data_IF_199701139282
#
_entry.id   IF_199701139282
#
_cell.length_a   1.000
_cell.length_b   1.000
_cell.length_c   1.000
_cell.angle_alpha   90.00
_cell.angle_beta   90.00
_cell.angle_gamma   90.00
#
_symmetry.space_group_name_H-M   'P 1'
#
loop_
_entity.id
_entity.type
_entity.pdbx_description
1 polymer ?
#
# COMPACT_ATOMS: atom_id res chain seq x y z
N UNK A 1 13.62 14.26 -19.47
CA UNK A 1 12.28 15.21 -19.40
C UNK A 1 11.05 14.86 -19.59
N UNK A 2 10.92 14.10 -20.75
CA UNK A 2 9.43 13.90 -20.99
C UNK A 2 8.09 12.96 -20.09
N UNK A 3 9.00 12.10 -19.48
CA UNK A 3 8.56 11.00 -18.56
C UNK A 3 8.18 12.11 -16.94
N UNK A 4 8.84 12.71 -16.45
CA UNK A 4 8.84 13.90 -15.44
C UNK A 4 7.74 14.31 -15.80
N UNK A 5 7.38 14.93 -16.82
CA UNK A 5 6.18 16.13 -17.43
C UNK A 5 4.66 15.30 -17.68
N UNK A 6 4.79 13.74 -17.58
CA UNK A 6 3.68 13.20 -17.94
C UNK A 6 3.47 12.54 -16.77
N UNK A 7 4.23 12.06 -15.66
CA UNK A 7 3.86 11.68 -14.52
C UNK A 7 2.65 12.91 -13.57
N UNK A 8 3.76 14.08 -13.67
CA UNK A 8 3.00 15.47 -13.38
C UNK A 8 1.80 15.58 -13.87
N UNK A 9 1.63 15.44 -15.04
CA UNK A 9 0.70 15.96 -15.73
C UNK A 9 -0.84 14.91 -15.33
N UNK A 10 -0.47 13.86 -15.56
CA UNK A 10 -0.83 12.29 -14.66
C UNK A 10 -1.52 12.91 -13.49
N UNK A 11 -0.96 13.03 -12.59
CA UNK A 11 -1.09 13.57 -10.78
C UNK A 11 -2.03 14.31 -11.05
N UNK A 12 -1.47 15.63 -12.08
CA UNK A 12 -2.63 16.91 -12.20
C UNK A 12 -4.02 16.69 -12.35
N UNK A 13 -3.81 15.89 -13.67
CA UNK A 13 -5.20 15.24 -14.11
C UNK A 13 -6.21 14.16 -12.91
N UNK A 14 -5.48 13.75 -12.01
CA UNK A 14 -5.82 13.00 -11.17
C UNK A 14 -6.74 13.71 -9.78
N UNK A 15 -5.87 14.84 -9.97
CA UNK A 15 -6.41 15.41 -8.83
C UNK A 15 -8.02 16.65 -9.32
N UNK A 16 -7.43 16.83 -10.48
CA UNK A 16 -8.66 17.65 -10.94
C UNK A 16 -9.85 17.35 -11.53
N UNK A 17 -9.78 15.38 -11.59
CA UNK A 17 -11.25 14.53 -11.30
C UNK A 17 -12.00 13.90 -9.77
N UNK A 18 -11.57 15.12 -8.80
CA UNK A 18 -12.04 14.87 -7.79
C UNK A 18 -13.19 15.29 -7.68
N UNK A 19 -14.26 14.95 -7.44
CA UNK A 19 -15.70 15.49 -7.59
C UNK A 19 -16.05 16.77 -6.56
N UNK A 20 -16.38 17.77 -6.48
CA UNK A 20 -16.41 19.12 -5.50
C UNK A 20 -17.62 19.08 -4.62
N UNK A 21 -18.39 17.83 -4.87
CA UNK A 21 -19.32 17.56 -3.75
C UNK A 21 -19.25 17.77 -2.15
N UNK A 22 -19.64 18.77 -1.59
CA UNK A 22 -19.57 18.88 -0.16
C UNK A 22 -20.74 18.43 0.42
N UNK A 23 -20.82 17.27 0.13
CA UNK A 23 -21.90 16.06 1.23
C UNK A 23 -20.95 14.28 1.56
N UNK A 24 -20.89 14.41 2.74
CA UNK A 24 -20.08 13.53 3.03
C UNK A 24 -18.86 13.68 3.07
N UNK A 25 -17.65 14.07 3.72
CA UNK A 25 -16.31 14.35 3.42
C UNK A 25 -15.68 12.69 3.06
N UNK A 26 -15.56 12.70 1.86
CA UNK A 26 -14.68 11.78 1.35
C UNK A 26 -12.96 11.61 1.40
N UNK A 27 -12.71 10.90 1.96
CA UNK A 27 -10.94 11.32 2.51
C UNK A 27 -10.32 10.42 1.53
N UNK A 28 -9.27 10.95 0.56
CA UNK A 28 -7.70 10.29 0.10
C UNK A 28 -6.88 10.44 0.40
N UNK A 29 -6.44 9.12 1.00
CA UNK A 29 -4.85 9.13 1.70
C UNK A 29 -3.81 8.56 0.90
N UNK A 30 -2.75 9.04 0.85
CA UNK A 30 -1.50 8.65 0.38
C UNK A 30 -0.25 8.29 1.38
N UNK A 31 -0.38 6.85 1.62
CA UNK A 31 0.57 6.67 2.68
C UNK A 31 1.97 6.12 1.56
N UNK A 32 3.34 6.75 1.85
CA UNK A 32 3.99 6.27 1.90
C UNK A 32 5.88 5.68 2.92
N UNK A 33 5.56 4.46 2.80
CA UNK A 33 6.90 4.07 4.12
C UNK A 33 7.95 4.05 3.34
N UNK A 34 9.27 4.14 4.12
CA UNK A 34 10.47 4.01 3.51
C UNK A 34 11.42 3.18 4.64
N UNK A 35 12.07 2.74 4.38
CA UNK A 35 13.22 1.99 5.99
C UNK A 35 14.47 3.20 5.53
N UNK A 36 14.39 3.65 4.73
CA UNK A 36 15.90 4.24 3.93
C UNK A 36 16.92 5.42 5.00
N UNK A 37 15.45 5.37 6.10
CA UNK A 37 15.74 7.00 7.10
C UNK A 37 16.97 5.88 8.56
N UNK A 38 16.68 4.83 8.88
CA UNK A 38 17.29 3.78 9.68
C UNK A 38 18.79 3.33 9.33
N UNK A 39 19.14 3.53 8.29
CA UNK A 39 20.77 2.94 8.09
C UNK A 39 20.97 1.56 7.85
N UNK A 40 19.60 0.71 7.94
CA UNK A 40 19.09 -0.68 8.20
C UNK A 40 18.25 -1.11 7.41
N UNK A 41 18.76 -0.71 6.03
CA UNK A 41 17.34 -1.54 4.78
C UNK A 41 17.57 -3.28 5.00
N UNK A 42 16.31 -3.57 6.19
CA UNK A 42 16.27 -5.47 6.35
C UNK A 42 14.91 -5.78 6.45
N UNK A 43 14.81 -6.12 5.32
CA UNK A 43 13.14 -7.10 4.68
C UNK A 43 12.82 -6.23 4.29
N UNK A 44 11.65 -5.74 5.42
CA UNK A 44 10.35 -4.88 4.94
C UNK A 44 11.51 -3.21 4.03
N UNK A 45 11.31 -3.34 2.77
CA UNK A 45 11.72 -1.70 2.16
C UNK A 45 11.08 -0.78 2.02
N UNK A 46 9.59 -1.04 1.84
CA UNK A 46 9.09 -0.01 1.48
C UNK A 46 7.46 -0.43 1.18
N UNK A 47 6.39 0.89 1.67
CA UNK A 47 5.68 0.43 0.92
C UNK A 47 4.61 2.11 0.45
N UNK A 48 3.48 1.46 -0.36
CA UNK A 48 3.02 2.31 -1.14
C UNK A 48 1.09 2.10 -0.59
N UNK A 49 0.72 3.03 0.13
CA UNK A 49 -0.71 2.71 -0.06
C UNK A 49 -1.56 3.92 -0.28
N UNK A 50 -2.40 3.89 -1.33
CA UNK A 50 -4.12 4.62 -1.27
C UNK A 50 -4.88 4.03 -0.96
N UNK A 51 -5.45 5.03 -0.13
CA UNK A 51 -6.49 5.15 0.73
C UNK A 51 -8.10 5.99 0.51
N UNK A 52 -8.80 5.13 0.44
CA UNK A 52 -10.21 5.84 -0.03
C UNK A 52 -10.87 5.53 1.04
N UNK A 53 -11.55 6.80 1.93
CA UNK A 53 -12.08 6.47 2.95
C UNK A 53 -13.12 7.47 3.13
N UNK A 54 -14.95 6.86 2.80
CA UNK A 54 -16.32 6.82 2.70
C UNK A 54 -17.01 6.94 3.71
N UNK A 55 -17.07 8.03 4.45
CA UNK A 55 -18.33 7.85 5.46
C UNK A 55 -19.62 7.97 5.18
N UNK A 56 -20.72 7.06 5.46
CA UNK A 56 -22.21 7.05 5.52
C UNK A 56 -22.67 7.32 6.67
N UNK A 57 -23.50 7.89 6.92
CA UNK A 57 -24.63 8.26 8.20
C UNK A 57 -25.82 7.61 7.15
N UNK A 58 -26.63 7.71 8.03
CA UNK A 58 -27.91 6.66 7.51
C UNK A 58 -28.50 6.34 8.49
N UNK A 59 -29.87 7.00 9.55
CA UNK A 59 -30.38 6.94 10.07
C UNK A 59 -29.83 6.76 11.48
N UNK A 60 -28.94 7.50 12.10
CA UNK A 60 -28.17 7.85 12.96
C UNK A 60 -26.83 6.45 13.47
N UNK A 61 -27.35 5.66 11.95
CA UNK A 61 -25.67 4.97 12.25
C UNK A 61 -24.86 5.40 11.37
N UNK A 62 -24.08 5.48 11.91
CA UNK A 62 -22.29 5.95 11.32
C UNK A 62 -21.62 4.78 11.23
N UNK A 63 -21.02 5.02 9.68
CA UNK A 63 -20.38 4.08 8.98
C UNK A 63 -19.27 4.38 8.35
N UNK A 64 -17.82 4.17 8.17
CA UNK A 64 -17.01 4.48 7.35
C UNK A 64 -16.61 3.07 6.30
N UNK A 65 -16.59 3.30 5.24
CA UNK A 65 -16.20 2.34 3.93
C UNK A 65 -15.00 2.71 4.00
N UNK A 66 -13.53 1.97 3.99
CA UNK A 66 -12.56 2.32 3.38
C UNK A 66 -12.26 1.29 2.67
N UNK A 67 -11.86 1.71 1.06
CA UNK A 67 -10.93 1.05 0.04
C UNK A 67 -9.40 1.27 -0.06
N UNK A 68 -8.90 0.51 -0.28
CA UNK A 68 -7.36 0.18 -0.01
C UNK A 68 -6.94 -0.45 -1.37
N UNK A 69 -5.80 0.52 -1.56
CA UNK A 69 -4.92 -0.57 -2.54
C UNK A 69 -3.48 -0.07 -2.16
N UNK A 70 -2.22 -1.56 -1.75
CA UNK A 70 -1.37 -1.51 -1.21
C UNK A 70 -0.64 -2.12 -2.25
N UNK A 71 1.10 -1.93 -1.72
CA UNK A 71 1.92 -2.72 -2.18
C UNK A 71 3.06 -2.26 -1.22
N UNK A 72 3.27 -3.79 -1.01
CA UNK A 72 4.83 -3.81 -0.10
C UNK A 72 6.28 -4.51 -0.72
N UNK A 73 7.05 -4.10 -0.25
CA UNK A 73 8.32 -4.69 -1.17
C UNK A 73 8.88 -4.56 0.40
N UNK A 74 9.55 -6.49 -0.25
CA UNK A 74 10.88 -6.72 0.68
C UNK A 74 11.45 -7.31 0.00
N UNK A 75 13.23 -6.90 0.99
CA UNK A 75 14.47 -6.71 0.25
C UNK A 75 14.96 -8.13 1.12
N UNK A 76 16.07 -8.62 0.86
CA UNK A 76 17.02 -9.58 1.78
C UNK A 76 18.18 -8.71 1.96
N UNK A 77 18.24 -8.58 3.01
CA UNK A 77 19.75 -8.13 4.04
C UNK A 77 20.96 -7.62 2.93
N UNK A 78 21.22 -8.68 1.76
CA UNK A 78 22.12 -8.38 1.12
C UNK A 78 21.82 -8.30 -0.30
N UNK A 79 21.03 -7.46 -0.63
CA UNK A 79 20.48 -6.97 -1.87
C UNK A 79 21.39 -6.63 -2.94
N UNK A 80 22.34 -6.27 -2.83
CA UNK A 80 23.38 -5.98 -3.79
C UNK A 80 24.37 -7.66 -4.30
N UNK A 81 24.07 -8.20 -3.37
CA UNK A 81 24.90 -9.41 -3.71
C UNK A 81 24.83 -9.81 -5.26
N UNK A 82 25.37 -10.26 -5.98
CA UNK A 82 25.28 -10.62 -7.15
C UNK A 82 24.72 -12.46 -6.98
N UNK A 83 24.94 -13.23 -6.11
CA UNK A 83 24.92 -14.37 -5.65
C UNK A 83 23.80 -14.72 -4.98
N UNK A 84 22.42 -15.42 -5.95
CA UNK A 84 21.66 -15.85 -4.76
C UNK A 84 21.36 -16.40 -3.98
N UNK A 85 21.88 -17.44 -3.96
CA UNK A 85 22.33 -18.46 -2.64
C UNK A 85 22.74 -18.22 -1.42
N UNK A 86 23.51 -17.06 -1.62
CA UNK A 86 23.75 -16.03 -0.32
C UNK A 86 23.05 -14.98 0.11
N UNK A 87 21.39 -14.76 -0.36
CA UNK A 87 20.45 -14.27 0.21
C UNK A 87 19.87 -14.95 1.59
N UNK A 88 19.76 -14.18 2.62
CA UNK A 88 19.00 -14.49 3.66
C UNK A 88 17.70 -14.49 3.81
N UNK A 89 17.01 -13.80 2.57
CA UNK A 89 15.34 -14.09 2.63
C UNK A 89 15.40 -13.66 0.96
N UNK A 90 14.40 -14.02 0.46
CA UNK A 90 14.24 -13.91 -1.28
C UNK A 90 13.55 -12.44 -1.20
N UNK A 91 14.03 -11.91 -2.20
CA UNK A 91 12.98 -10.56 -2.33
C UNK A 91 11.21 -11.35 -2.67
N UNK A 92 10.56 -10.31 -2.15
CA UNK A 92 9.02 -10.30 -1.89
C UNK A 92 8.30 -9.15 -2.68
N UNK A 93 7.35 -9.11 -3.26
CA UNK A 93 6.72 -8.41 -3.75
C UNK A 93 4.92 -8.58 -3.35
N UNK A 94 4.02 -8.08 -2.85
CA UNK A 94 2.81 -7.74 -2.28
C UNK A 94 1.83 -6.73 -3.04
N UNK A 95 1.14 -6.96 -3.45
CA UNK A 95 -0.08 -6.25 -4.27
C UNK A 95 -1.09 -6.52 -4.03
N UNK A 96 -2.17 -5.75 -3.10
CA UNK A 96 -3.58 -5.54 -2.66
C UNK A 96 -4.40 -4.41 -2.77
N UNK A 97 -5.95 -5.17 -2.80
CA UNK A 97 -6.77 -4.17 -2.55
C UNK A 97 -8.02 -4.80 -1.53
N UNK A 98 -7.88 -3.96 -1.11
CA UNK A 98 -8.20 -4.62 0.54
C UNK A 98 -10.02 -3.38 0.69
N UNK A 99 -11.25 -4.12 1.26
CA UNK A 99 -12.23 -3.15 1.21
C UNK A 99 -12.68 -3.84 2.99
N UNK A 100 -12.66 -2.39 3.77
CA UNK A 100 -12.82 -2.65 5.48
C UNK A 100 -14.40 -1.86 5.38
N UNK A 101 -15.07 -2.37 6.10
CA UNK A 101 -16.38 -1.64 6.55
C UNK A 101 -16.37 -1.48 8.37
N UNK A 102 -16.19 -0.26 8.90
CA UNK A 102 -16.41 0.36 9.79
C UNK A 102 -17.57 0.54 10.50
N UNK A 103 -18.40 -0.01 11.28
CA UNK A 103 -19.76 1.06 12.16
C UNK A 103 -19.33 1.01 13.25
N UNK A 104 -19.84 2.04 13.45
CA UNK A 104 -20.10 2.79 15.27
C UNK A 104 -21.06 2.02 15.98
N UNK A 105 -20.97 1.50 17.01
CA UNK A 105 -22.11 1.00 17.42
C UNK A 105 -22.61 1.81 18.85
N UNK A 106 -21.71 2.69 19.71
CA UNK A 106 -22.20 3.53 20.84
C UNK A 106 -20.93 4.94 20.37
N UNK A 107 -20.78 5.60 21.75
CA UNK A 107 -19.90 6.93 21.59
C UNK A 107 -18.26 6.14 21.60
N UNK A 108 -18.58 5.27 22.39
CA UNK A 108 -17.09 4.31 22.88
C UNK A 108 -16.66 2.82 22.43
N UNK A 109 -17.73 2.78 21.88
CA UNK A 109 -17.62 1.24 20.45
C UNK A 109 -17.21 0.96 18.93
N UNK A 110 -16.89 0.58 18.58
CA UNK A 110 -16.95 -0.01 17.01
C UNK A 110 -16.25 -1.80 16.43
N UNK A 111 -16.95 -1.39 15.76
CA UNK A 111 -16.99 -3.00 14.82
C UNK A 111 -16.49 -2.69 13.57
N UNK A 112 -15.73 -3.33 13.33
CA UNK A 112 -15.06 -3.32 11.82
C UNK A 112 -14.92 -5.34 10.99
N UNK A 113 -15.30 -5.05 10.32
CA UNK A 113 -15.09 -6.46 8.73
C UNK A 113 -14.22 -6.23 8.00
N UNK A 114 -13.81 -6.84 7.11
CA UNK A 114 -13.20 -6.64 5.96
C UNK A 114 -12.70 -7.89 5.10
N UNK A 115 -12.20 -7.60 3.99
CA UNK A 115 -11.18 -8.59 3.10
C UNK A 115 -10.58 -8.07 2.40
N UNK A 116 -9.11 -8.46 2.04
CA UNK A 116 -8.20 -8.58 1.43
C UNK A 116 -8.20 -9.49 -0.10
N UNK A 117 -7.78 -8.71 -1.27
CA UNK A 117 -7.41 -9.85 -2.11
C UNK A 117 -5.78 -9.23 -3.05
N UNK A 118 -5.16 -10.17 -3.03
CA UNK A 118 -4.03 -9.56 -3.42
C UNK A 118 -2.66 -10.90 -4.00
N UNK A 119 -1.44 -10.47 -4.91
CA UNK A 119 -1.06 -10.98 -5.43
C UNK A 119 0.59 -10.96 -4.95
N UNK A 120 1.60 -12.14 -5.14
CA UNK A 120 2.63 -12.18 -4.38
C UNK A 120 3.53 -12.20 -6.27
N UNK A 121 4.46 -12.23 -6.04
CA UNK A 121 5.54 -12.46 -7.14
C UNK A 121 5.64 -11.32 -8.50
N UNK A 122 6.15 -11.79 -9.49
CA UNK A 122 5.82 -10.35 -10.98
C UNK A 122 4.56 -9.88 -10.99
N UNK A 123 3.59 -10.52 -10.49
CA UNK A 123 2.24 -9.72 -10.88
C UNK A 123 1.94 -8.81 -9.82
N UNK A 124 3.06 -8.54 -8.61
CA UNK A 124 2.67 -7.44 -7.84
C UNK A 124 3.26 -6.42 -8.25
N UNK A 125 3.76 -6.00 -9.03
CA UNK A 125 4.78 -5.35 -9.99
C UNK A 125 6.11 -4.51 -8.74
N UNK A 126 6.41 -4.70 -7.97
CA UNK A 126 7.15 -4.41 -7.00
C UNK A 126 8.86 -4.23 -7.43
N UNK A 127 9.43 -5.37 -8.19
CA UNK A 127 10.49 -4.94 -8.81
C UNK A 127 10.73 -3.70 -9.43
N UNK A 128 9.45 -3.51 -10.61
CA UNK A 128 8.95 -2.48 -11.35
C UNK A 128 8.89 -0.95 -10.55
N UNK A 129 8.68 -1.50 -9.74
CA UNK A 129 7.94 -0.03 -8.95
C UNK A 129 9.70 0.00 -8.23
N UNK A 130 10.04 -0.40 -7.13
CA UNK A 130 11.22 -0.04 -6.62
C UNK A 130 12.58 0.20 -7.45
N UNK A 131 12.87 -0.40 -9.04
CA UNK A 131 13.67 0.26 -9.70
C UNK A 131 13.33 1.68 -10.39
N UNK A 132 12.15 2.14 -10.69
CA UNK A 132 11.44 3.35 -10.94
C UNK A 132 11.68 4.06 -10.00
N UNK A 133 11.89 3.88 -8.70
CA UNK A 133 11.74 4.69 -7.34
C UNK A 133 13.45 4.77 -7.19
N UNK A 134 14.26 4.49 -7.30
CA UNK A 134 15.61 4.25 -8.16
C UNK A 134 16.26 4.87 -9.22
N UNK A 135 16.06 4.96 -9.87
CA UNK A 135 15.70 5.98 -11.44
C UNK A 135 15.42 7.71 -11.04
N UNK A 136 14.80 7.54 -10.36
CA UNK A 136 13.74 8.87 -10.44
C UNK A 136 13.92 9.64 -9.09
N UNK A 137 14.40 9.27 -7.79
CA UNK A 137 14.45 9.45 -6.75
C UNK A 137 16.33 9.22 -5.81
N UNK A 138 16.63 8.16 -6.11
CA UNK A 138 17.96 7.67 -5.34
C UNK A 138 19.16 8.00 -6.18
N UNK A 139 18.75 7.57 -7.34
CA UNK A 139 19.84 7.45 -8.46
C UNK A 139 20.70 6.20 -8.25
N UNK A 140 20.07 5.16 -7.89
CA UNK A 140 21.08 4.20 -7.34
C UNK A 140 21.09 2.51 -7.99
N UNK A 141 21.45 1.77 -8.68
CA UNK A 141 21.60 0.85 -9.47
C UNK A 141 20.16 -0.21 -9.29
N UNK A 142 19.75 -0.82 -10.18
CA UNK A 142 18.51 -1.46 -10.26
C UNK A 142 19.12 -2.86 -9.45
N UNK A 143 18.01 -3.13 -8.60
CA UNK A 143 18.50 -4.50 -7.94
C UNK A 143 17.49 -5.64 -8.87
N UNK A 144 18.06 -6.99 -8.79
CA UNK A 144 18.01 -7.70 -10.21
C UNK A 144 16.68 -8.71 -9.93
N UNK A 145 16.04 -8.70 -8.41
CA UNK A 145 15.51 -9.73 -7.83
C UNK A 145 15.42 -10.74 -8.39
N UNK A 146 16.60 -11.29 -8.44
CA UNK A 146 16.76 -13.10 -8.66
C UNK A 146 16.06 -13.88 -7.42
N UNK A 147 15.64 -14.70 -7.43
CA UNK A 147 15.04 -15.81 -6.40
C UNK A 147 14.31 -14.91 -5.41
N UNK A 148 12.87 -14.42 -5.95
CA UNK A 148 11.99 -13.60 -5.74
C UNK A 148 11.17 -14.57 -5.50
N UNK A 149 9.95 -14.52 -4.40
CA UNK A 149 8.52 -15.04 -4.10
C UNK A 149 7.79 -15.57 -5.32
N UNK A 150 7.61 -16.86 -5.62
CA UNK A 150 6.58 -17.26 -6.48
C UNK A 150 5.08 -16.35 -6.18
N UNK A 151 4.73 -16.11 -7.51
CA UNK A 151 3.40 -16.31 -7.52
C UNK A 151 2.41 -16.50 -7.37
N UNK A 152 1.81 -16.51 -6.25
CA UNK A 152 0.62 -16.56 -5.49
C UNK A 152 -0.17 -15.37 -5.14
N UNK A 153 -1.68 -15.76 -5.28
CA UNK A 153 -3.25 -15.04 -4.70
C UNK A 153 -2.66 -15.27 -3.29
N UNK A 154 -3.60 -14.10 -2.79
CA UNK A 154 -3.84 -14.85 -0.93
C UNK A 154 -5.32 -13.85 -1.44
N UNK A 155 -5.91 -14.17 -0.01
CA UNK A 155 -7.10 -13.79 0.24
C UNK A 155 -7.16 -13.88 2.11
N UNK A 156 -7.14 -12.61 2.47
CA UNK A 156 -7.59 -12.38 3.87
C UNK A 156 -8.84 -11.96 4.06
N UNK A 157 -9.03 -12.03 5.72
CA UNK A 157 -10.11 -11.58 5.75
C UNK A 157 -9.91 -11.15 7.53
N UNK A 158 -10.49 -9.69 7.39
CA UNK A 158 -10.11 -9.40 8.92
C UNK A 158 -11.51 -8.69 9.77
N UNK A 159 -11.77 -9.03 10.95
CA UNK A 159 -12.77 -8.26 12.05
C UNK A 159 -11.53 -7.58 13.45
N UNK A 160 -12.69 -6.66 13.56
CA UNK A 160 -12.02 -5.94 15.22
C UNK A 160 -13.27 -5.59 15.79
N UNK A 161 -13.24 -5.65 16.71
CA UNK A 161 -13.54 -4.52 17.90
C UNK A 161 -13.05 -3.88 18.71
N UNK A 162 -13.66 -2.33 19.15
CA UNK A 162 -12.93 -1.80 19.61
C UNK A 162 -14.15 -0.87 20.88
N UNK A 163 -13.64 -0.98 21.89
CA UNK A 163 -14.37 -0.68 22.92
C UNK A 163 -13.26 0.47 23.79
N UNK A 164 -13.56 1.86 24.30
CA UNK A 164 -13.09 2.90 24.86
C UNK A 164 -13.91 2.66 26.53
N UNK A 165 -13.02 2.64 27.33
CA UNK A 165 -13.59 2.51 28.93
C UNK A 165 -12.85 4.78 29.52
N UNK A 166 -14.13 4.61 29.96
CA UNK A 166 -13.91 5.66 31.10
C UNK A 166 -13.41 5.34 32.20
#
# INVERSE_FOLDING_TARGET
MHLKKLILSFLTLLFCLLPNEAISQKQLNLDVDNDLYFDRDFYYSSGIFLTLMTPNAKNDKISLNKLKIGQLIYTPSMRYESDPNKYDYPYSGYLYLEYQKQKKLTSFSSYSFGGQIGITGDASLARGMQNLYHDLVLNLPHLKWESQMPQELQLNFSTSYFKGFN
#
